data_IF_652302900469
#
_entry.id   IF_652302900469
#
_cell.length_a   1.000
_cell.length_b   1.000
_cell.length_c   1.000
_cell.angle_alpha   90.00
_cell.angle_beta   90.00
_cell.angle_gamma   90.00
#
_symmetry.space_group_name_H-M   'P 1'
#
loop_
_entity.id
_entity.type
_entity.pdbx_description
1 polymer ?
#
# COMPACT_ATOMS: atom_id res chain seq x y z
N UNK A 1 15.55 9.38 -30.04
CA UNK A 1 15.98 8.20 -28.84
C UNK A 1 16.66 8.33 -27.80
N UNK A 2 17.05 9.15 -27.45
CA UNK A 2 17.91 9.64 -25.97
C UNK A 2 16.23 9.86 -25.02
N UNK A 3 15.49 11.00 -25.96
CA UNK A 3 14.28 11.18 -24.99
C UNK A 3 13.68 10.64 -24.21
N UNK A 4 13.46 9.43 -25.41
CA UNK A 4 12.42 7.97 -25.11
C UNK A 4 13.39 6.98 -23.66
N UNK A 5 14.99 6.99 -24.08
CA UNK A 5 15.41 6.15 -22.67
C UNK A 5 15.65 6.79 -21.48
N UNK A 6 15.41 8.65 -21.77
CA UNK A 6 15.26 9.03 -20.55
C UNK A 6 14.17 8.81 -19.98
N UNK A 7 13.14 9.00 -20.79
CA UNK A 7 11.81 9.03 -20.11
C UNK A 7 11.49 7.47 -19.19
N UNK A 8 12.20 6.23 -19.68
CA UNK A 8 12.07 5.11 -19.58
C UNK A 8 12.47 5.37 -18.04
N UNK A 9 13.70 5.50 -17.95
CA UNK A 9 14.74 5.66 -16.91
C UNK A 9 14.08 6.65 -15.57
N UNK A 10 13.24 7.88 -15.57
CA UNK A 10 12.32 8.47 -15.18
C UNK A 10 11.30 7.66 -14.80
N UNK A 11 10.83 6.55 -15.63
CA UNK A 11 9.75 6.01 -14.92
C UNK A 11 10.11 4.83 -14.15
N UNK A 12 11.34 4.14 -14.48
CA UNK A 12 11.92 3.42 -13.64
C UNK A 12 12.65 4.27 -11.77
N UNK A 13 12.73 5.01 -11.82
CA UNK A 13 12.93 6.07 -10.71
C UNK A 13 11.87 6.06 -10.18
N UNK A 14 10.94 6.85 -10.59
CA UNK A 14 9.79 6.61 -9.56
C UNK A 14 9.07 4.91 -9.41
N UNK A 15 9.29 4.05 -9.97
CA UNK A 15 9.02 2.89 -9.68
C UNK A 15 10.00 2.22 -8.37
N UNK A 16 11.18 2.63 -8.58
CA UNK A 16 11.85 2.57 -7.22
C UNK A 16 11.24 3.49 -6.09
N UNK A 17 11.04 4.93 -6.14
CA UNK A 17 10.22 5.60 -5.04
C UNK A 17 9.44 4.84 -4.71
N UNK A 18 8.55 4.27 -5.46
CA UNK A 18 7.35 3.50 -4.88
C UNK A 18 7.58 2.41 -4.20
N UNK A 19 8.36 1.33 -4.84
CA UNK A 19 9.30 0.50 -4.20
C UNK A 19 9.50 0.70 -2.49
N UNK A 20 10.28 1.51 -2.36
CA UNK A 20 10.91 1.90 -1.37
C UNK A 20 9.83 2.66 -0.34
N UNK A 21 9.23 3.59 -0.75
CA UNK A 21 7.73 4.12 0.37
C UNK A 21 7.21 2.66 0.74
N UNK A 22 7.00 1.82 -0.20
CA UNK A 22 6.10 0.57 0.02
C UNK A 22 7.26 -0.21 1.64
N UNK A 23 8.50 -0.51 1.02
CA UNK A 23 9.42 -1.08 2.61
C UNK A 23 9.43 -0.58 3.89
N UNK A 24 9.24 1.06 3.12
CA UNK A 24 9.18 1.75 4.52
C UNK A 24 8.06 1.49 5.66
N UNK A 25 7.10 2.04 5.19
CA UNK A 25 5.65 1.32 5.46
C UNK A 25 5.09 0.09 5.96
N UNK A 26 5.81 -0.59 4.98
CA UNK A 26 5.61 -2.03 5.60
C UNK A 26 6.47 -2.93 6.65
N UNK A 27 7.28 -2.13 6.78
CA UNK A 27 8.05 -2.15 8.05
C UNK A 27 7.57 -1.65 9.78
N UNK A 28 6.76 -0.46 9.36
CA UNK A 28 5.78 -0.06 10.03
C UNK A 28 4.12 -0.86 10.70
N UNK A 29 3.90 -1.07 9.57
CA UNK A 29 2.62 -1.92 9.79
C UNK A 29 3.34 -3.52 10.77
N UNK A 30 3.54 -3.74 10.14
CA UNK A 30 4.73 -5.24 10.80
C UNK A 30 4.77 -5.00 12.58
N UNK A 31 4.75 -3.61 12.77
CA UNK A 31 4.94 -3.10 14.32
C UNK A 31 3.32 -2.54 14.79
N UNK A 32 2.55 -2.49 13.49
CA UNK A 32 1.33 -2.06 14.35
C UNK A 32 1.22 -0.94 14.00
N UNK A 33 2.41 0.54 13.52
CA UNK A 33 2.11 1.61 13.07
C UNK A 33 1.51 2.26 12.04
N UNK A 34 0.46 2.33 12.27
CA UNK A 34 -0.44 2.84 11.07
C UNK A 34 -0.51 4.47 10.74
N UNK A 35 -0.15 5.39 11.64
CA UNK A 35 -0.31 6.58 11.67
C UNK A 35 -0.28 7.68 10.68
N UNK A 36 0.26 7.08 9.62
CA UNK A 36 0.77 7.59 8.78
C UNK A 36 0.16 7.03 7.12
N UNK A 37 -1.16 6.47 7.57
CA UNK A 37 -1.92 5.02 6.26
C UNK A 37 -2.22 5.90 5.36
N UNK A 38 -3.05 7.07 5.61
CA UNK A 38 -3.55 8.09 4.80
C UNK A 38 -2.43 8.85 3.46
N UNK A 39 -1.18 9.24 4.74
CA UNK A 39 0.25 9.65 3.75
C UNK A 39 0.53 9.00 2.92
N UNK A 40 1.05 7.43 3.46
CA UNK A 40 1.28 6.33 2.64
C UNK A 40 0.72 6.13 1.36
N UNK A 41 -0.96 6.40 1.44
CA UNK A 41 -1.92 6.38 -0.13
C UNK A 41 -1.15 7.13 -1.09
N UNK A 42 -1.56 8.43 -0.24
CA UNK A 42 -1.73 9.76 -0.98
C UNK A 42 -0.58 9.94 -1.82
N UNK A 43 0.48 9.64 -1.50
CA UNK A 43 1.92 9.54 -1.97
C UNK A 43 1.93 8.46 -3.28
N UNK A 44 1.19 7.34 -2.84
CA UNK A 44 1.02 6.27 -3.73
C UNK A 44 0.68 6.74 -5.12
N UNK A 45 -0.59 7.46 -4.98
CA UNK A 45 -1.61 8.08 -5.97
C UNK A 45 -0.84 9.14 -6.53
N UNK A 46 -0.01 9.91 -5.82
CA UNK A 46 0.79 11.00 -6.53
C UNK A 46 1.91 10.18 -7.47
N UNK A 47 2.49 9.11 -6.78
CA UNK A 47 3.46 8.49 -7.80
C UNK A 47 2.76 7.80 -9.26
N UNK A 48 1.50 7.45 -8.78
CA UNK A 48 1.05 6.89 -10.09
C UNK A 48 0.73 8.11 -10.96
N UNK A 49 0.04 8.76 -10.79
CA UNK A 49 -0.42 9.90 -11.67
C UNK A 49 0.73 10.54 -12.17
N UNK A 50 2.41 10.40 -11.83
CA UNK A 50 3.55 10.54 -12.51
C UNK A 50 3.60 9.95 -13.44
N UNK A 51 3.51 8.69 -13.19
CA UNK A 51 4.04 7.43 -13.90
C UNK A 51 2.71 7.43 -15.26
N UNK A 52 1.79 8.01 -15.04
CA UNK A 52 0.89 8.29 -16.27
C UNK A 52 1.40 9.05 -16.93
N UNK A 53 1.35 9.51 -16.11
CA UNK A 53 2.05 11.26 -17.22
C UNK A 53 3.21 11.06 -17.66
N UNK A 54 4.46 10.63 -17.65
CA UNK A 54 5.26 9.43 -18.16
C UNK A 54 5.06 8.75 -19.17
N UNK A 55 4.10 7.67 -18.80
CA UNK A 55 3.62 6.60 -20.44
C UNK A 55 2.91 7.79 -21.20
N UNK A 56 2.11 9.03 -20.75
CA UNK A 56 1.84 9.32 -22.43
C UNK A 56 3.01 10.73 -22.51
N UNK A 57 3.82 10.93 -22.06
CA UNK A 57 5.22 11.81 -23.13
C UNK A 57 5.76 10.28 -23.75
N UNK A 58 6.01 9.11 -23.18
CA UNK A 58 6.61 8.23 -23.76
C UNK A 58 5.66 7.37 -25.36
N UNK A 59 4.50 7.31 -25.15
CA UNK A 59 3.54 7.29 -26.18
C UNK A 59 3.74 8.36 -27.21
N UNK A 60 3.52 9.74 -26.78
CA UNK A 60 3.81 11.23 -27.94
C UNK A 60 5.25 11.17 -28.66
N UNK A 61 6.20 10.98 -27.71
CA UNK A 61 7.45 10.07 -28.46
C UNK A 61 7.69 9.79 -29.43
N UNK A 62 6.97 8.51 -28.96
CA UNK A 62 6.80 7.01 -29.85
C UNK A 62 6.37 7.43 -31.42
N UNK A 63 4.85 8.55 -31.16
CA UNK A 63 4.51 8.71 -32.32
C UNK A 63 4.83 9.87 -33.11
N UNK A 64 5.69 10.64 -32.76
CA UNK A 64 6.45 11.75 -32.91
C UNK A 64 7.48 11.14 -33.52
N UNK A 65 8.40 9.97 -33.95
CA UNK A 65 9.10 9.26 -34.20
C UNK A 65 8.71 8.98 -35.68
N UNK A 66 9.32 9.30 -36.96
CA UNK A 66 9.30 8.24 -38.35
C UNK A 66 9.66 7.97 -38.18
N UNK A 67 8.70 6.91 -39.03
CA UNK A 67 8.94 4.91 -39.38
C UNK A 67 10.15 4.97 -39.97
N UNK A 68 10.99 6.13 -40.49
CA UNK A 68 12.77 5.73 -41.10
C UNK A 68 13.54 5.59 -40.29
N UNK A 69 12.96 5.95 -38.75
CA UNK A 69 13.97 6.53 -37.68
C UNK A 69 14.81 4.82 -37.40
N UNK A 70 16.26 4.85 -38.29
CA UNK A 70 17.21 3.77 -37.97
C UNK A 70 17.71 3.86 -36.13
N UNK A 71 17.47 2.48 -35.61
CA UNK A 71 18.11 2.49 -34.19
C UNK A 71 18.93 2.16 -34.03
N UNK A 72 20.17 2.48 -33.51
CA UNK A 72 21.09 2.52 -33.09
C UNK A 72 21.33 1.33 -32.07
N UNK A 73 22.53 0.00 -32.83
CA UNK A 73 22.48 -1.11 -31.69
C UNK A 73 22.22 -1.01 -29.90
N UNK A 74 23.33 0.47 -29.76
CA UNK A 74 23.30 1.00 -28.18
C UNK A 74 21.69 1.17 -27.71
N UNK A 75 21.01 2.11 -28.17
CA UNK A 75 19.83 2.70 -27.82
C UNK A 75 18.68 1.38 -27.27
N UNK A 76 19.13 0.16 -28.20
CA UNK A 76 18.00 -0.69 -28.22
C UNK A 76 18.34 -1.69 -27.09
N UNK A 77 19.75 -1.74 -26.98
CA UNK A 77 20.14 -2.19 -25.23
C UNK A 77 19.58 -1.19 -24.22
N UNK A 78 19.80 -0.07 -24.33
CA UNK A 78 19.52 0.93 -23.11
C UNK A 78 17.91 0.67 -22.69
N UNK A 79 17.34 0.47 -24.08
CA UNK A 79 15.60 0.18 -23.99
C UNK A 79 15.15 -1.22 -23.22
N UNK A 80 16.08 -1.71 -23.86
CA UNK A 80 15.84 -3.38 -22.96
C UNK A 80 16.40 -3.33 -22.03
N UNK A 81 17.05 -2.82 -21.28
CA UNK A 81 17.64 -2.65 -19.90
C UNK A 81 16.72 -1.95 -19.16
N UNK A 82 16.17 -1.15 -19.90
CA UNK A 82 14.99 -0.10 -18.51
C UNK A 82 14.04 -1.03 -18.49
N UNK A 83 13.66 -1.40 -19.70
CA UNK A 83 12.22 -2.25 -19.50
C UNK A 83 12.02 -3.56 -18.73
N UNK A 84 13.30 -4.65 -18.76
CA UNK A 84 13.97 -5.33 -17.87
C UNK A 84 13.82 -4.81 -16.12
N UNK A 85 14.01 -3.60 -16.07
CA UNK A 85 14.34 -2.80 -14.81
C UNK A 85 13.04 -2.40 -14.36
N UNK A 86 12.07 -1.91 -15.15
CA UNK A 86 10.98 -1.36 -14.97
C UNK A 86 10.07 -3.51 -14.65
N UNK A 87 10.20 -4.19 -15.27
CA UNK A 87 9.51 -5.24 -14.75
C UNK A 87 9.22 -5.81 -13.27
N UNK A 88 10.98 -5.51 -13.24
CA UNK A 88 11.56 -6.09 -11.92
C UNK A 88 10.67 -5.63 -10.86
N UNK A 89 11.15 -3.97 -11.40
CA UNK A 89 10.17 -3.07 -9.80
C UNK A 89 8.53 -3.47 -9.66
N UNK A 90 7.51 -3.34 -10.54
CA UNK A 90 6.26 -3.97 -10.69
C UNK A 90 5.79 -5.05 -10.24
N UNK A 91 6.62 -6.28 -10.73
CA UNK A 91 6.57 -7.91 -10.00
C UNK A 91 7.30 -7.36 -8.53
N UNK A 92 7.96 -6.97 -8.03
CA UNK A 92 8.19 -6.69 -6.20
C UNK A 92 6.83 -5.71 -6.19
N UNK A 93 6.85 -4.51 -6.54
CA UNK A 93 5.71 -3.84 -6.05
C UNK A 93 4.29 -4.54 -5.68
N UNK A 94 4.22 -5.40 -6.59
CA UNK A 94 2.70 -6.13 -6.64
C UNK A 94 2.69 -7.01 -5.43
N UNK A 95 4.36 -7.41 -5.41
CA UNK A 95 4.09 -8.58 -4.03
C UNK A 95 4.09 -8.08 -2.48
N UNK A 96 4.98 -6.59 -2.44
CA UNK A 96 4.34 -5.68 -1.60
C UNK A 96 3.28 -5.30 -1.18
N UNK A 97 2.01 -5.06 -2.22
CA UNK A 97 1.13 -4.66 -2.13
C UNK A 97 0.22 -5.60 -1.58
N UNK A 98 0.55 -7.20 -1.49
CA UNK A 98 -0.30 -8.36 -1.06
C UNK A 98 0.26 -8.25 0.68
N UNK A 99 1.14 -7.79 0.74
CA UNK A 99 1.95 -7.87 1.92
C UNK A 99 1.42 -6.79 2.77
N UNK A 100 1.11 -5.56 2.20
CA UNK A 100 0.18 -4.61 2.94
C UNK A 100 -1.14 -4.65 3.02
N UNK A 101 -1.54 -5.54 2.33
CA UNK A 101 -3.42 -6.23 2.58
C UNK A 101 -3.08 -6.87 3.70
N UNK A 102 -2.29 -7.81 3.64
CA UNK A 102 -1.86 -9.29 4.68
C UNK A 102 -2.08 -8.38 6.19
N UNK A 103 -1.05 -7.17 6.34
CA UNK A 103 -0.95 -6.24 7.40
C UNK A 103 -2.35 -5.68 7.75
N UNK A 104 -2.90 -5.41 6.77
CA UNK A 104 -3.78 -4.09 7.30
C UNK A 104 -5.44 -5.39 7.66
N UNK A 105 -5.50 -5.99 6.97
CA UNK A 105 -6.73 -7.50 7.40
C UNK A 105 -6.14 -7.78 9.00
N UNK A 106 -4.77 -7.75 9.40
CA UNK A 106 -4.35 -8.54 10.54
C UNK A 106 -5.16 -7.44 11.51
N UNK A 107 -4.38 -6.09 11.56
CA UNK A 107 -4.82 -5.26 12.18
C UNK A 107 -6.12 -4.90 12.93
N UNK A 108 -7.09 -4.92 11.55
CA UNK A 108 -8.77 -4.71 11.41
C UNK A 108 -9.29 -6.31 12.29
N UNK A 109 -8.51 -7.36 12.16
CA UNK A 109 -8.98 -8.76 13.25
C UNK A 109 -8.99 -8.57 14.62
N UNK A 110 -7.24 -7.88 14.73
CA UNK A 110 -7.11 -7.42 15.93
C UNK A 110 -7.97 -6.91 16.66
N UNK A 111 -8.73 -5.22 16.53
CA UNK A 111 -9.39 -4.52 16.95
C UNK A 111 -10.44 -5.14 16.57
N UNK A 112 -11.21 -5.59 15.66
CA UNK A 112 -12.29 -6.68 16.05
C UNK A 112 -12.79 -7.32 17.11
N UNK A 113 -11.27 -8.36 17.64
CA UNK A 113 -11.57 -9.36 18.45
C UNK A 113 -11.51 -8.15 20.36
N UNK A 114 -11.11 -7.10 19.89
CA UNK A 114 -10.66 -6.13 21.20
C UNK A 114 -11.96 -5.55 21.53
N UNK A 115 -12.87 -5.14 20.25
CA UNK A 115 -14.12 -4.60 20.41
C UNK A 115 -14.97 -5.92 21.28
N UNK A 116 -14.99 -7.07 20.40
CA UNK A 116 -15.74 -7.91 21.28
C UNK A 116 -15.68 -8.40 22.62
N UNK A 117 -14.39 -8.21 23.14
CA UNK A 117 -13.90 -8.32 24.40
C UNK A 117 -14.58 -6.73 25.75
N UNK A 118 -14.50 -5.98 24.93
CA UNK A 118 -15.21 -4.64 25.34
C UNK A 118 -16.91 -4.96 25.60
N UNK A 119 -17.28 -5.59 24.24
CA UNK A 119 -18.46 -5.69 24.84
C UNK A 119 -19.01 -6.88 25.49
N UNK A 120 -18.12 -7.92 25.54
CA UNK A 120 -18.41 -8.84 26.65
C UNK A 120 -18.15 -8.46 28.24
N UNK A 121 -17.24 -7.61 28.13
CA UNK A 121 -16.92 -6.99 29.79
C UNK A 121 -18.11 -5.87 30.54
N UNK A 122 -19.19 -5.58 29.41
CA UNK A 122 -19.58 -4.71 29.64
C UNK A 122 -20.94 -5.53 30.15
N UNK A 123 -21.45 -6.84 29.14
CA UNK A 123 -22.64 -7.50 30.31
C UNK A 123 -22.06 -8.39 31.43
N UNK A 124 -20.44 -8.24 31.67
CA UNK A 124 -20.72 -8.74 33.15
C UNK A 124 -20.49 -7.86 34.09
N UNK A 125 -20.37 -6.79 33.76
CA UNK A 125 -20.53 -5.43 34.57
C UNK A 125 -21.92 -4.83 34.91
N UNK A 126 -23.13 -5.52 33.90
CA UNK A 126 -24.27 -5.26 34.34
C UNK A 126 -24.33 -6.21 35.35
N UNK A 127 -23.92 -7.33 35.25
CA UNK A 127 -24.30 -8.77 36.05
C UNK A 127 -24.21 -8.28 37.73
N UNK A 128 -23.30 -7.73 37.99
CA UNK A 128 -22.78 -7.50 38.98
C UNK A 128 -23.66 -6.45 39.38
N UNK A 129 -24.17 -5.36 38.86
CA UNK A 129 -25.38 -4.75 39.32
C UNK A 129 -26.45 -5.00 39.98
N UNK A 130 -26.79 -6.52 39.66
CA UNK A 130 -28.10 -6.85 39.38
C UNK A 130 -28.19 -7.65 40.91
N UNK A 131 -27.25 -8.58 41.68
CA UNK A 131 -27.41 -8.93 42.59
C UNK A 131 -27.69 -7.98 44.55
N UNK A 132 -27.94 -6.48 44.20
CA UNK A 132 -27.89 -5.78 45.49
C UNK A 132 -29.65 -5.41 46.04
N UNK A 133 -30.19 -6.62 45.40
CA UNK A 133 -31.74 -5.79 46.54
C UNK A 133 -32.27 -6.96 46.52
N UNK A 134 -32.98 -7.54 47.81
CA UNK A 134 -34.28 -8.61 48.01
C UNK A 134 -33.90 -9.44 48.83
N UNK A 135 -33.29 -9.77 49.91
CA UNK A 135 -33.81 -10.56 50.52
C UNK A 135 -34.51 -10.02 51.65
N UNK A 136 -35.34 -10.10 51.40
CA UNK A 136 -36.58 -9.91 52.78
C UNK A 136 -36.90 -10.93 53.64
N UNK A 137 -36.01 -10.58 54.69
CA UNK A 137 -35.85 -11.53 56.01
C UNK A 137 -37.08 -11.77 56.52
N UNK A 138 -37.83 -13.37 56.23
CA UNK A 138 -39.05 -13.66 57.37
C UNK A 138 -38.58 -13.58 58.23
N UNK A 139 -39.34 -12.52 59.29
CA UNK A 139 -39.47 -12.43 60.52
C UNK A 139 -40.60 -13.09 60.82
N UNK A 140 -40.74 -14.57 61.37
CA UNK A 140 -41.89 -15.21 62.49
C UNK A 140 -41.69 -14.46 63.92
N UNK A 141 -43.24 -14.33 63.74
CA UNK A 141 -43.32 -13.73 65.11
C UNK A 141 -45.05 -14.33 65.11
#
# INVERSE_FOLDING_TARGET
MTRIISLLNEKNHYLEKFYSLNEVELANFAQGLFDNLQSFYQTREKILDVLKYVDSQIDRAQNEMSADTVMVQGDRQQIKEALTIKDEYVSRIIEQDIQVLACIEMAKNSIIRELQDVRRNRKAIGGYKSKIFTQRLDEEA
#
